data_IF_266441023894
#
_entry.id   IF_266441023894
#
_cell.length_a   1.000
_cell.length_b   1.000
_cell.length_c   1.000
_cell.angle_alpha   90.00
_cell.angle_beta   90.00
_cell.angle_gamma   90.00
#
_symmetry.space_group_name_H-M   'P 1'
#
loop_
_entity.id
_entity.type
_entity.pdbx_description
1 polymer ?
#
# COMPACT_ATOMS: atom_id res chain seq x y z
N UNK A 1 24.72 10.43 22.55
CA UNK A 1 25.66 9.44 22.29
C UNK A 1 25.11 7.98 22.22
N UNK A 2 24.94 7.09 23.28
CA UNK A 2 23.99 5.86 23.52
C UNK A 2 22.64 5.55 22.40
N UNK A 3 21.85 7.06 22.81
CA UNK A 3 20.86 6.89 21.98
C UNK A 3 20.29 7.31 20.81
N UNK A 4 21.96 8.37 20.44
CA UNK A 4 21.88 8.53 18.60
C UNK A 4 22.07 7.40 18.11
N UNK A 5 23.10 6.78 18.47
CA UNK A 5 23.48 5.31 18.00
C UNK A 5 22.79 4.58 18.06
N UNK A 6 21.29 4.05 18.61
CA UNK A 6 20.23 3.39 18.58
C UNK A 6 19.55 3.78 17.93
N UNK A 7 18.36 5.20 17.72
CA UNK A 7 18.02 5.56 16.57
C UNK A 7 18.60 5.52 14.99
N UNK A 8 20.01 5.48 15.08
CA UNK A 8 20.50 5.88 13.64
C UNK A 8 20.23 4.14 12.99
N UNK A 9 20.40 3.26 13.90
CA UNK A 9 20.45 1.74 13.63
C UNK A 9 19.24 1.64 13.49
N UNK A 10 18.06 2.02 14.29
CA UNK A 10 16.98 1.88 13.99
C UNK A 10 16.35 2.30 12.25
N UNK A 11 16.98 3.26 12.16
CA UNK A 11 16.73 3.60 11.00
C UNK A 11 17.16 3.35 9.65
N UNK A 12 17.97 2.19 9.90
CA UNK A 12 19.02 1.43 8.90
C UNK A 12 18.54 0.39 8.52
N UNK A 13 17.79 -0.34 10.11
CA UNK A 13 17.21 -1.35 9.86
C UNK A 13 15.75 -1.35 9.15
N UNK A 14 14.85 -0.19 9.74
CA UNK A 14 13.41 0.08 9.38
C UNK A 14 13.90 0.27 7.41
N UNK A 15 14.62 1.12 6.38
CA UNK A 15 15.16 1.36 5.55
C UNK A 15 15.23 0.07 4.75
N UNK A 16 16.18 -1.01 5.42
CA UNK A 16 16.09 -2.32 5.08
C UNK A 16 14.99 -2.98 5.00
N UNK A 17 13.98 -3.07 5.43
CA UNK A 17 12.66 -3.47 5.99
C UNK A 17 11.94 -3.65 4.69
N UNK A 18 11.63 -1.82 4.45
CA UNK A 18 11.19 -1.43 3.48
C UNK A 18 11.58 -1.54 2.41
N UNK A 19 12.59 -1.60 1.83
CA UNK A 19 13.57 -2.17 0.71
C UNK A 19 13.09 -3.55 0.14
N UNK A 20 13.04 -4.26 0.84
CA UNK A 20 12.96 -5.39 1.23
C UNK A 20 11.15 -5.39 0.82
N UNK A 21 10.17 -4.75 1.64
CA UNK A 21 8.91 -4.99 1.27
C UNK A 21 8.37 -4.54 -0.28
N UNK A 22 9.58 -3.60 -0.87
CA UNK A 22 8.52 -3.19 -2.48
C UNK A 22 9.75 -4.06 -3.42
N UNK A 23 10.57 -5.23 -2.92
CA UNK A 23 11.39 -5.77 -3.86
C UNK A 23 10.25 -6.37 -4.77
N UNK A 24 11.27 -6.52 -6.07
CA UNK A 24 10.15 -7.55 -7.06
C UNK A 24 9.99 -9.28 -6.40
N UNK A 25 11.01 -9.58 -6.18
CA UNK A 25 10.86 -11.03 -5.43
C UNK A 25 10.18 -11.39 -4.17
N UNK A 26 9.54 -9.82 -3.45
CA UNK A 26 8.54 -9.72 -2.45
C UNK A 26 7.37 -9.64 -3.00
N UNK A 27 7.34 -8.84 -4.07
CA UNK A 27 5.92 -9.10 -4.72
C UNK A 27 5.11 -10.04 -5.49
N UNK A 28 6.46 -10.99 -6.06
CA UNK A 28 6.08 -11.79 -6.89
C UNK A 28 5.35 -13.40 -5.83
N UNK A 29 6.29 -13.42 -4.58
CA UNK A 29 6.30 -14.25 -3.61
C UNK A 29 4.33 -13.74 -3.23
N UNK A 30 3.68 -12.81 -3.06
CA UNK A 30 2.95 -11.96 -2.26
C UNK A 30 1.74 -11.96 -3.75
N UNK A 31 2.15 -12.19 -4.85
CA UNK A 31 1.11 -12.00 -6.21
C UNK A 31 0.08 -12.44 -6.31
N UNK A 32 0.20 -14.12 -5.96
CA UNK A 32 -1.39 -14.84 -6.30
C UNK A 32 -2.45 -13.93 -4.56
N UNK A 33 -1.74 -13.88 -3.57
CA UNK A 33 -2.30 -13.34 -2.48
C UNK A 33 -3.06 -12.25 -2.85
N UNK A 34 -2.19 -10.62 -3.54
CA UNK A 34 -2.82 -9.76 -4.04
C UNK A 34 -3.73 -9.96 -5.19
N UNK A 35 -4.01 -11.05 -6.43
CA UNK A 35 -4.60 -10.88 -7.39
C UNK A 35 -6.06 -11.96 -6.69
N UNK A 36 -5.91 -12.45 -5.55
CA UNK A 36 -7.16 -12.92 -4.85
C UNK A 36 -7.93 -11.78 -4.08
N UNK A 37 -7.13 -10.37 -3.71
CA UNK A 37 -7.85 -9.75 -2.76
C UNK A 37 -8.55 -8.86 -3.56
N UNK A 38 -7.54 -8.53 -5.15
CA UNK A 38 -8.55 -8.09 -6.23
C UNK A 38 -9.65 -8.11 -6.69
N UNK A 39 -9.58 -9.50 -6.65
CA UNK A 39 -11.10 -10.40 -7.20
C UNK A 39 -12.28 -10.99 -6.44
N UNK A 40 -11.92 -10.08 -5.16
CA UNK A 40 -12.89 -11.25 -4.14
C UNK A 40 -13.28 -10.22 -3.20
N UNK A 41 -12.42 -9.11 -2.55
CA UNK A 41 -12.70 -7.88 -2.39
C UNK A 41 -13.10 -6.75 -2.53
N UNK A 42 -13.65 -5.83 -1.47
CA UNK A 42 -13.99 -4.40 -1.83
C UNK A 42 -12.60 -3.46 -1.54
N UNK A 43 -12.83 -2.39 -1.49
CA UNK A 43 -12.50 -1.11 -0.65
C UNK A 43 -12.72 -1.12 0.24
N UNK A 44 -12.49 -0.55 1.58
CA UNK A 44 -13.29 -0.86 2.75
C UNK A 44 -12.99 1.20 3.41
N UNK A 45 -12.07 1.22 2.86
CA UNK A 45 -11.63 2.78 3.24
C UNK A 45 -10.00 3.05 2.79
N UNK A 46 -9.65 4.38 2.13
CA UNK A 46 -8.60 4.96 1.87
C UNK A 46 -7.89 6.21 2.36
N UNK A 47 -7.12 6.55 2.34
CA UNK A 47 -6.23 7.72 3.12
C UNK A 47 -5.04 8.20 1.35
N UNK A 48 -4.90 9.40 1.30
CA UNK A 48 -4.15 10.05 0.47
C UNK A 48 -2.88 10.96 1.45
N UNK A 49 -1.80 10.92 1.71
CA UNK A 49 -0.90 11.82 2.10
C UNK A 49 0.08 11.94 1.28
N UNK A 50 0.35 13.44 0.28
CA UNK A 50 1.46 13.62 -0.28
C UNK A 50 1.10 12.75 -1.70
N UNK A 51 2.47 11.63 -1.88
CA UNK A 51 2.19 10.80 -2.86
C UNK A 51 2.23 9.13 -2.93
N UNK A 52 1.60 9.26 -1.16
CA UNK A 52 1.51 7.76 -0.56
C UNK A 52 -0.31 7.64 -0.91
N UNK A 53 -0.98 6.49 -1.30
CA UNK A 53 -2.26 6.58 -1.36
C UNK A 53 -2.46 4.59 -0.44
N UNK A 54 -3.14 5.02 0.75
CA UNK A 54 -2.90 3.44 1.09
C UNK A 54 -4.69 3.30 1.26
N UNK A 55 -5.19 1.97 1.17
CA UNK A 55 -6.29 1.32 0.36
C UNK A 55 -6.29 0.28 1.25
N UNK A 56 -7.57 -0.11 2.28
CA UNK A 56 -7.54 -0.60 2.86
C UNK A 56 -9.15 -1.69 2.57
N UNK A 57 -8.67 -2.82 2.36
CA UNK A 57 -9.80 -3.92 1.47
C UNK A 57 -10.39 -4.81 2.79
N UNK A 58 -12.05 -5.11 2.16
CA UNK A 58 -12.46 -5.69 3.15
C UNK A 58 -12.04 -6.65 3.88
N UNK A 59 -11.28 -7.72 3.15
CA UNK A 59 -10.57 -9.48 3.51
C UNK A 59 -9.45 -8.46 4.90
N UNK A 60 -9.50 -7.20 5.54
CA UNK A 60 -8.73 -6.76 6.18
C UNK A 60 -7.00 -6.88 5.82
N UNK A 61 -6.76 -6.91 4.46
CA UNK A 61 -5.85 -6.16 4.15
C UNK A 61 -5.45 -4.71 3.61
N UNK A 62 -4.19 -4.46 3.72
CA UNK A 62 -4.26 -2.94 3.37
C UNK A 62 -3.01 -2.84 2.56
N UNK A 63 -2.71 -1.88 1.23
CA UNK A 63 -1.69 -1.75 0.71
C UNK A 63 -1.41 -0.36 0.64
N UNK A 64 -0.32 -0.24 0.20
CA UNK A 64 0.70 1.17 0.21
C UNK A 64 0.79 1.01 -1.68
N UNK A 65 0.42 2.09 -1.88
CA UNK A 65 0.62 2.91 -3.40
C UNK A 65 1.56 4.05 -3.67
N UNK A 66 2.89 3.96 -3.96
CA UNK A 66 3.46 4.88 -3.79
C UNK A 66 3.48 5.87 -4.87
N UNK A 67 3.63 7.48 -5.24
CA UNK A 67 4.44 7.86 -6.35
C UNK A 67 2.08 8.29 -7.09
N UNK A 68 1.44 8.00 -6.24
CA UNK A 68 -0.19 8.40 -6.85
C UNK A 68 -0.14 10.04 -6.70
N UNK A 69 -0.25 10.48 -7.60
CA UNK A 69 -0.39 12.14 -7.73
C UNK A 69 -1.76 12.43 -7.67
N UNK A 70 -2.05 13.58 -6.41
CA UNK A 70 -3.11 14.17 -6.14
C UNK A 70 -4.14 14.71 -7.38
N UNK A 71 -3.77 14.90 -9.04
CA UNK A 71 -4.81 14.66 -9.64
C UNK A 71 -5.47 13.04 -9.81
N UNK A 72 -4.88 11.89 -9.46
CA UNK A 72 -5.23 10.81 -9.60
C UNK A 72 -6.10 10.23 -8.78
N UNK A 73 -5.73 10.87 -7.44
CA UNK A 73 -6.68 10.65 -6.02
C UNK A 73 -7.78 11.39 -6.00
N UNK A 74 -7.82 12.70 -6.54
CA UNK A 74 -9.44 13.49 -6.87
C UNK A 74 -9.76 13.03 -8.01
N UNK A 75 -9.87 11.67 -8.88
CA UNK A 75 -10.57 11.21 -9.57
C UNK A 75 -10.90 9.74 -9.09
N UNK A 76 -9.99 8.91 -8.10
CA UNK A 76 -10.23 8.44 -7.27
C UNK A 76 -11.97 8.65 -6.70
N UNK A 77 -11.75 9.89 -5.84
CA UNK A 77 -12.90 9.98 -4.83
C UNK A 77 -13.90 10.54 -5.67
N UNK A 78 -13.64 11.43 -6.86
CA UNK A 78 -15.26 11.41 -7.64
C UNK A 78 -15.57 10.49 -8.23
N UNK A 79 -14.72 9.16 -8.05
CA UNK A 79 -15.55 8.06 -9.17
C UNK A 79 -16.99 7.54 -8.59
N UNK A 80 -17.58 7.07 -9.54
CA UNK A 80 -18.97 6.56 -9.05
C UNK A 80 -18.62 5.11 -8.64
N UNK A 81 -17.32 4.19 -9.36
CA UNK A 81 -17.08 3.37 -9.04
C UNK A 81 -15.39 3.02 -8.37
N UNK A 82 -15.02 3.32 -7.52
CA UNK A 82 -14.09 3.61 -6.97
C UNK A 82 -12.81 2.24 -7.27
N UNK A 83 -13.43 1.16 -6.88
CA UNK A 83 -12.58 -0.07 -7.10
C UNK A 83 -12.49 0.13 -8.47
N UNK A 84 -12.93 -0.18 -9.38
CA UNK A 84 -12.84 -0.21 -10.44
C UNK A 84 -11.85 0.80 -11.35
N UNK A 85 -12.11 2.31 -11.12
CA UNK A 85 -11.20 3.37 -11.55
C UNK A 85 -9.61 2.81 -10.69
N UNK A 86 -9.47 2.54 -9.82
CA UNK A 86 -8.43 1.96 -9.02
C UNK A 86 -7.80 0.76 -9.49
N UNK A 87 -8.19 -0.28 -10.03
CA UNK A 87 -7.76 -1.20 -10.42
C UNK A 87 -7.34 -1.13 -11.95
N UNK A 88 -7.95 -0.16 -13.01
CA UNK A 88 -7.10 0.48 -13.96
C UNK A 88 -6.29 1.37 -13.97
N UNK A 89 -6.22 2.13 -13.13
CA UNK A 89 -5.16 3.47 -13.28
C UNK A 89 -4.11 3.41 -12.13
N UNK A 90 -4.36 2.67 -10.76
CA UNK A 90 -3.23 2.48 -9.56
C UNK A 90 -2.74 1.04 -9.62
N UNK A 91 -3.98 0.36 -9.21
CA UNK A 91 -3.32 -1.33 -8.39
C UNK A 91 -2.09 -1.82 -9.33
N UNK A 92 -2.19 -2.08 -10.18
CA UNK A 92 -0.91 -2.04 -11.39
C UNK A 92 -0.04 -1.25 -12.03
N UNK A 93 -0.36 -0.07 -12.37
CA UNK A 93 0.30 1.22 -12.37
C UNK A 93 1.71 2.19 -11.39
N UNK A 94 1.59 1.49 -10.06
CA UNK A 94 2.26 2.05 -9.24
C UNK A 94 3.41 1.66 -8.69
N UNK A 95 4.49 1.54 -7.81
CA UNK A 95 4.72 0.52 -6.92
C UNK A 95 3.83 0.71 -5.63
N UNK A 96 3.48 -0.49 -5.02
CA UNK A 96 2.90 -0.93 -4.51
C UNK A 96 3.79 -1.77 -3.12
N UNK A 97 3.06 -2.04 -2.27
CA UNK A 97 3.72 -3.37 -0.97
C UNK A 97 2.46 -3.35 0.36
N UNK A 98 2.15 -4.72 0.49
CA UNK A 98 1.46 -4.83 1.42
C UNK A 98 2.02 -4.10 2.79
N UNK A 99 0.64 -3.55 3.39
CA UNK A 99 0.93 -2.57 4.87
C UNK A 99 1.98 -3.63 5.72
N UNK A 100 2.81 -3.34 7.02
CA UNK A 100 2.74 -3.79 8.05
C UNK A 100 1.36 -4.43 8.99
N UNK A 101 0.80 -3.13 8.84
CA UNK A 101 -0.40 -2.66 9.38
C UNK A 101 -1.93 -3.66 8.53
N UNK A 102 -2.28 -4.61 9.39
CA UNK A 102 -3.57 -5.25 8.59
C UNK A 102 -4.80 -4.43 9.70
N UNK A 103 -6.15 -4.05 9.07
CA UNK A 103 -7.12 -3.52 9.82
C UNK A 103 -7.21 -5.02 10.64
N UNK A 104 -7.47 -4.25 12.14
CA UNK A 104 -7.78 -5.55 12.62
C UNK A 104 -9.26 -5.36 12.78
N UNK A 105 -10.17 -6.22 12.44
CA UNK A 105 -11.24 -5.97 12.39
C UNK A 105 -11.75 -6.77 13.68
N UNK A 106 -12.55 -5.66 15.11
CA UNK A 106 -12.77 -6.09 15.94
C UNK A 106 -14.36 -6.57 16.40
#
# INVERSE_FOLDING_TARGET
MREEAEEKSRKIIDGYHFLVSIAPETKAANQEAYNKTLAESGIADFQHKELLLEVSFLDGTTYEYFGVPKNVYVKLINSDRQFRFAKRSIFNSYLYRKSKKDLIIA
#
